data_IF_909029868240
#
_entry.id   IF_909029868240
#
_cell.length_a   1.000
_cell.length_b   1.000
_cell.length_c   1.000
_cell.angle_alpha   90.00
_cell.angle_beta   90.00
_cell.angle_gamma   90.00
#
_symmetry.space_group_name_H-M   'P 1'
#
loop_
_entity.id
_entity.type
_entity.pdbx_description
1 polymer ?
#
# COMPACT_ATOMS: atom_id res chain seq x y z
N UNK A 1 -13.87 15.93 15.78
CA UNK A 1 -13.35 13.94 15.10
C UNK A 1 -12.64 14.18 13.84
N UNK A 2 -11.70 13.96 13.98
CA UNK A 2 -11.23 13.55 12.64
C UNK A 2 -11.14 12.03 12.56
N UNK A 3 -12.17 11.85 11.84
CA UNK A 3 -11.98 10.26 10.79
C UNK A 3 -11.04 10.28 10.11
N UNK A 4 -9.88 9.78 10.43
CA UNK A 4 -8.79 9.12 9.86
C UNK A 4 -9.39 7.92 8.76
N UNK A 5 -9.28 8.62 7.34
CA UNK A 5 -9.98 7.60 6.46
C UNK A 5 -8.72 6.94 6.18
N UNK A 6 -9.11 5.15 6.95
CA UNK A 6 -8.15 4.02 7.01
C UNK A 6 -7.96 3.30 5.58
N UNK A 7 -7.63 3.89 4.97
CA UNK A 7 -7.70 3.09 3.68
C UNK A 7 -7.44 1.48 4.14
N UNK A 8 -7.55 0.39 3.56
CA UNK A 8 -7.03 -0.76 3.49
C UNK A 8 -6.57 -1.46 2.56
N UNK A 9 -5.36 -2.62 2.57
CA UNK A 9 -5.68 -3.17 1.36
C UNK A 9 -5.17 -4.56 1.82
N UNK A 10 -4.96 -5.67 0.79
CA UNK A 10 -4.71 -7.21 1.46
C UNK A 10 -3.25 -6.63 1.12
N UNK A 11 -2.90 -7.41 2.15
CA UNK A 11 -1.20 -8.13 2.19
C UNK A 11 -1.06 -8.64 0.95
N UNK A 12 -1.56 -9.44 0.33
CA UNK A 12 -1.22 -10.01 -0.95
C UNK A 12 -1.24 -9.12 -2.11
N UNK A 13 -2.17 -8.55 -1.96
CA UNK A 13 -1.80 -7.07 -3.26
C UNK A 13 -0.94 -6.35 -2.91
N UNK A 14 -0.72 -5.68 -1.70
CA UNK A 14 0.61 -5.52 -1.15
C UNK A 14 1.61 -5.84 -1.73
N UNK A 15 2.43 -7.09 -1.27
CA UNK A 15 3.41 -7.34 -1.90
C UNK A 15 3.36 -7.83 -3.37
N UNK A 16 2.00 -7.86 -4.22
CA UNK A 16 2.09 -8.22 -5.50
C UNK A 16 2.69 -7.06 -6.10
N UNK A 17 2.32 -5.79 -5.50
CA UNK A 17 2.96 -4.14 -5.95
C UNK A 17 4.47 -4.34 -5.89
N UNK A 18 5.28 -4.39 -4.82
CA UNK A 18 6.43 -4.74 -4.44
C UNK A 18 7.45 -5.61 -5.18
N UNK A 19 6.74 -6.96 -5.55
CA UNK A 19 7.19 -7.50 -6.49
C UNK A 19 7.63 -7.26 -7.62
N UNK A 20 7.21 -6.10 -8.26
CA UNK A 20 6.97 -5.98 -9.60
C UNK A 20 8.49 -5.28 -10.43
N UNK A 21 9.03 -5.70 -11.12
CA UNK A 21 10.31 -5.45 -11.82
C UNK A 21 10.55 -4.35 -12.87
N UNK A 22 9.88 -4.41 -13.74
CA UNK A 22 9.46 -3.75 -14.52
C UNK A 22 8.85 -2.11 -14.83
N UNK A 23 9.02 -1.40 -13.20
CA UNK A 23 7.92 0.52 -12.93
C UNK A 23 8.43 0.98 -13.66
N UNK A 24 7.59 1.57 -14.55
CA UNK A 24 7.91 3.69 -15.24
C UNK A 24 8.15 4.55 -14.19
N UNK A 25 8.21 5.69 -14.32
CA UNK A 25 8.57 6.65 -13.25
C UNK A 25 7.38 7.02 -12.39
N UNK A 26 6.27 6.66 -13.14
CA UNK A 26 5.15 6.79 -12.19
C UNK A 26 4.73 5.97 -11.17
N UNK A 27 5.10 4.60 -11.98
CA UNK A 27 4.57 3.51 -11.29
C UNK A 27 5.55 3.59 -9.89
N UNK A 28 7.34 3.36 -9.82
CA UNK A 28 7.80 4.05 -8.71
C UNK A 28 7.67 4.72 -7.81
N UNK A 29 7.00 6.06 -8.33
CA UNK A 29 6.47 6.96 -7.30
C UNK A 29 5.31 6.63 -6.43
N UNK A 30 4.29 6.02 -7.20
CA UNK A 30 3.07 5.26 -6.62
C UNK A 30 3.71 3.93 -5.41
N UNK A 31 4.42 3.09 -5.90
CA UNK A 31 5.35 2.24 -4.81
C UNK A 31 5.57 3.23 -3.70
N UNK A 32 6.53 4.28 -3.89
CA UNK A 32 6.88 5.00 -2.97
C UNK A 32 6.05 5.73 -2.05
N UNK A 33 4.48 6.25 -2.31
CA UNK A 33 4.03 6.75 -1.83
C UNK A 33 3.19 5.58 -1.19
N UNK A 34 2.39 4.61 -1.51
CA UNK A 34 1.97 3.09 -0.75
C UNK A 34 3.10 2.70 0.15
N UNK A 35 4.38 2.66 0.13
CA UNK A 35 5.24 2.34 1.26
C UNK A 35 4.86 3.60 2.53
N UNK A 36 5.09 4.61 1.90
CA UNK A 36 5.14 5.54 2.93
C UNK A 36 3.78 5.73 3.88
N UNK A 37 2.45 5.45 3.01
CA UNK A 37 0.88 5.48 3.72
C UNK A 37 1.41 4.49 4.89
N UNK A 38 1.72 3.25 4.05
CA UNK A 38 1.64 1.84 4.97
C UNK A 38 2.29 2.12 6.19
N UNK A 39 3.66 3.18 6.29
CA UNK A 39 4.63 3.34 7.88
C UNK A 39 4.19 4.57 8.09
N UNK A 40 3.38 5.48 7.83
CA UNK A 40 2.60 6.21 8.66
C UNK A 40 1.19 6.10 9.29
N UNK A 41 0.89 4.85 8.85
CA UNK A 41 -0.23 4.22 9.38
C UNK A 41 -1.46 4.48 8.64
N UNK A 42 -1.28 5.51 7.75
CA UNK A 42 -2.67 6.19 7.19
C UNK A 42 -3.51 4.67 6.35
N UNK A 43 -2.51 3.55 5.60
CA UNK A 43 -2.79 2.55 5.37
C UNK A 43 -2.50 1.17 6.17
N UNK A 44 -3.72 0.53 6.06
CA UNK A 44 -3.81 -0.98 7.52
C UNK A 44 -3.33 -1.78 6.12
N UNK A 45 -2.42 -2.86 6.35
CA UNK A 45 -2.52 -3.88 5.61
C UNK A 45 -3.63 -5.11 5.98
N UNK A 46 -4.12 -5.44 5.77
CA UNK A 46 -5.14 -6.63 5.97
C UNK A 46 -4.69 -7.69 5.58
N UNK A 47 -5.31 -8.73 6.45
CA UNK A 47 -4.82 -10.63 5.91
C UNK A 47 -6.19 -10.93 5.21
N UNK A 48 -5.82 -11.02 3.57
CA UNK A 48 -6.86 -11.80 3.04
C UNK A 48 -7.88 -12.83 4.09
N UNK A 49 -8.74 -12.80 4.18
CA UNK A 49 -9.23 -13.78 5.13
C UNK A 49 -10.13 -15.04 4.11
N UNK A 50 -9.38 -16.53 3.68
CA UNK A 50 -10.10 -17.04 3.22
C UNK A 50 -9.49 -16.84 1.45
#
# INVERSE_FOLDING_TARGET
MKAKLHSRITVDSYRTVLMLQELDDQDRRLRTDLLRQVDNGSIKLIHSCA
#
